data_IF_534105186405
#
_entry.id   IF_534105186405
#
_cell.length_a   1.000
_cell.length_b   1.000
_cell.length_c   1.000
_cell.angle_alpha   90.00
_cell.angle_beta   90.00
_cell.angle_gamma   90.00
#
_symmetry.space_group_name_H-M   'P 1'
#
loop_
_entity.id
_entity.type
_entity.pdbx_description
1 polymer ?
#
# COMPACT_ATOMS: atom_id res chain seq x y z
N UNK A 1 -30.03 0.49 -13.26
CA UNK A 1 -29.28 -0.17 -12.29
C UNK A 1 -29.01 1.08 -11.23
N UNK A 2 -29.54 0.56 -9.61
CA UNK A 2 -29.44 1.63 -8.92
C UNK A 2 -27.65 2.17 -8.55
N UNK A 3 -27.02 3.40 -8.57
CA UNK A 3 -25.85 3.88 -8.01
C UNK A 3 -25.69 3.69 -6.67
N UNK A 4 -25.24 3.06 -5.59
CA UNK A 4 -24.74 2.58 -4.52
C UNK A 4 -23.86 3.43 -4.95
N UNK A 5 -24.03 4.63 -4.83
CA UNK A 5 -22.71 5.49 -4.36
C UNK A 5 -22.34 5.26 -2.78
N UNK A 6 -21.63 4.54 -2.21
CA UNK A 6 -21.47 3.62 -0.45
C UNK A 6 -20.61 5.44 -0.22
N UNK A 7 -21.35 5.31 0.90
CA UNK A 7 -20.49 6.90 1.59
C UNK A 7 -19.32 6.27 1.60
N UNK A 8 -18.52 7.24 2.24
CA UNK A 8 -17.31 7.09 3.10
C UNK A 8 -17.37 6.43 4.30
N UNK A 9 -17.26 5.43 4.62
CA UNK A 9 -17.89 4.76 6.17
C UNK A 9 -16.67 5.21 6.91
N UNK A 10 -17.10 5.52 8.49
CA UNK A 10 -16.19 6.51 9.04
C UNK A 10 -14.89 4.81 9.57
N UNK A 11 -14.14 4.84 10.29
CA UNK A 11 -13.30 3.89 10.60
C UNK A 11 -12.22 4.39 11.74
N UNK A 12 -12.27 3.62 12.24
CA UNK A 12 -11.05 3.52 13.42
C UNK A 12 -10.37 2.12 13.17
N UNK A 13 -8.97 2.03 13.21
CA UNK A 13 -8.22 1.15 13.21
C UNK A 13 -7.32 1.24 14.41
N UNK A 14 -7.25 0.38 15.30
CA UNK A 14 -6.22 0.23 16.35
C UNK A 14 -5.24 -0.70 16.80
N UNK A 15 -3.75 -0.32 17.02
CA UNK A 15 -3.17 -1.53 17.34
C UNK A 15 -2.85 -1.48 18.51
N UNK A 16 -3.19 -2.38 19.71
CA UNK A 16 -3.40 -1.98 21.32
C UNK A 16 -1.73 -3.50 21.58
N UNK A 17 -1.33 -2.81 22.82
CA UNK A 17 -0.53 -4.26 23.78
C UNK A 17 -0.95 -4.87 24.46
N UNK A 18 -0.48 -5.97 24.89
CA UNK A 18 -0.99 -6.63 25.79
C UNK A 18 -2.05 -6.55 26.89
N UNK A 19 -1.95 -5.58 27.75
CA UNK A 19 -2.69 -5.03 28.50
C UNK A 19 -3.88 -4.28 27.76
N UNK A 20 -4.48 -3.82 26.56
CA UNK A 20 -5.45 -3.15 25.82
C UNK A 20 -4.65 -1.99 25.89
N UNK A 21 -3.78 -1.50 26.13
CA UNK A 21 -3.54 0.19 25.51
C UNK A 21 -2.84 0.25 24.33
N UNK A 22 -3.73 1.38 23.50
CA UNK A 22 -3.84 2.09 22.56
C UNK A 22 -2.36 2.50 22.18
N UNK A 23 -1.14 1.21 21.26
CA UNK A 23 -0.17 1.65 20.97
C UNK A 23 0.25 2.63 19.06
N UNK A 24 -0.90 2.32 18.29
CA UNK A 24 -1.13 3.53 17.24
C UNK A 24 -2.71 3.38 16.55
N UNK A 25 -2.77 4.36 16.18
CA UNK A 25 -4.28 4.15 15.52
C UNK A 25 -3.92 4.60 14.16
N UNK A 26 -5.27 4.64 12.89
CA UNK A 26 -6.10 5.34 11.99
C UNK A 26 -7.54 5.41 12.15
N UNK A 27 -8.02 6.76 12.19
CA UNK A 27 -8.95 7.25 11.95
C UNK A 27 -8.93 7.42 10.57
N UNK A 28 -10.24 7.59 10.57
CA UNK A 28 -11.28 7.83 9.30
C UNK A 28 -12.27 8.28 9.44
N UNK A 29 -12.94 9.35 9.12
CA UNK A 29 -13.88 10.12 9.10
C UNK A 29 -14.65 10.85 7.79
N UNK A 30 -15.44 10.50 7.74
CA UNK A 30 -16.53 11.05 6.13
C UNK A 30 -15.94 12.67 6.26
N UNK A 31 -16.05 13.52 5.49
CA UNK A 31 -16.20 14.89 4.94
C UNK A 31 -17.03 15.71 4.95
N UNK A 32 -17.28 16.24 4.40
CA UNK A 32 -18.67 17.46 4.77
C UNK A 32 -19.24 17.47 3.06
N UNK A 33 -18.11 16.86 1.77
CA UNK A 33 -18.88 16.70 0.40
C UNK A 33 -18.36 15.19 -0.02
N UNK A 34 -19.27 14.93 -0.85
CA UNK A 34 -19.94 13.50 -1.99
C UNK A 34 -18.03 13.52 -2.29
N UNK A 35 -17.55 11.64 -1.25
CA UNK A 35 -16.24 11.59 -1.42
C UNK A 35 -15.25 11.63 -1.14
N UNK A 36 -15.79 12.87 -0.21
CA UNK A 36 -14.45 13.85 0.49
C UNK A 36 -14.13 12.97 1.79
N UNK A 37 -13.02 12.70 2.21
CA UNK A 37 -12.52 12.38 3.87
C UNK A 37 -11.67 12.71 4.50
N UNK A 38 -11.48 12.30 5.99
CA UNK A 38 -10.33 12.87 6.75
C UNK A 38 -9.98 11.97 7.40
N UNK A 39 -8.35 11.82 7.67
CA UNK A 39 -7.88 10.88 8.52
C UNK A 39 -6.90 11.33 8.61
N UNK A 40 -6.44 10.37 10.22
CA UNK A 40 -5.30 11.03 11.08
C UNK A 40 -4.90 9.44 11.75
N UNK A 41 -3.68 9.85 11.68
CA UNK A 41 -2.35 8.41 12.42
C UNK A 41 -1.59 9.02 13.35
N UNK A 42 -1.88 8.47 14.36
CA UNK A 42 -1.35 8.36 15.60
C UNK A 42 -0.37 7.09 16.17
N UNK A 43 1.15 7.68 16.30
CA UNK A 43 1.93 6.61 17.01
C UNK A 43 2.16 7.13 18.28
N UNK A 44 1.75 6.47 19.62
CA UNK A 44 1.87 6.66 20.78
C UNK A 44 3.01 6.03 21.42
N UNK A 45 3.65 4.68 20.76
CA UNK A 45 4.71 4.22 21.22
C UNK A 45 6.40 5.30 21.39
N UNK A 46 5.93 6.24 20.53
CA UNK A 46 7.58 7.84 20.67
C UNK A 46 6.90 8.57 22.05
N UNK A 47 8.10 8.74 22.75
CA UNK A 47 7.88 9.94 23.95
C UNK A 47 7.29 11.06 23.65
N UNK A 48 7.24 11.12 22.34
CA UNK A 48 6.72 12.13 21.98
C UNK A 48 6.01 11.72 20.61
N UNK A 49 4.51 11.55 20.68
CA UNK A 49 3.38 10.75 19.25
C UNK A 49 3.80 11.45 18.34
N UNK A 50 3.81 10.70 17.29
CA UNK A 50 4.05 10.87 15.69
C UNK A 50 2.31 11.13 15.39
N UNK A 51 2.03 12.71 14.82
CA UNK A 51 0.86 12.44 14.17
C UNK A 51 1.01 12.39 13.03
N UNK A 52 0.10 12.53 11.83
CA UNK A 52 -0.11 12.89 10.89
C UNK A 52 -1.48 13.24 10.76
N UNK A 53 -1.78 14.04 9.82
CA UNK A 53 -3.49 14.63 9.29
C UNK A 53 -3.05 14.03 7.78
N UNK A 54 -4.15 13.94 7.54
CA UNK A 54 -4.65 13.30 6.12
C UNK A 54 -6.13 13.75 5.45
N UNK A 55 -5.99 14.07 4.09
CA UNK A 55 -7.42 14.60 3.49
C UNK A 55 -7.70 13.51 2.19
N UNK A 56 -8.92 13.22 1.76
CA UNK A 56 -8.81 12.17 0.79
C UNK A 56 -10.31 12.37 0.25
N UNK A 57 -10.61 12.55 -1.74
CA UNK A 57 -11.31 12.34 -2.11
C UNK A 57 -11.50 11.64 -3.09
N UNK A 58 -12.55 11.00 -3.27
CA UNK A 58 -13.07 9.98 -4.53
C UNK A 58 -13.69 10.82 -5.27
N UNK A 59 -13.61 10.46 -6.70
CA UNK A 59 -14.56 11.38 -7.49
C UNK A 59 -14.65 10.02 -8.72
N UNK A 60 -15.85 10.70 -9.58
CA UNK A 60 -15.49 9.34 -10.69
C UNK A 60 -14.59 9.06 -11.63
N UNK A 61 -13.54 10.56 -11.83
CA UNK A 61 -12.28 10.34 -12.36
C UNK A 61 -11.22 10.67 -12.00
N UNK A 62 -11.45 11.06 -10.65
CA UNK A 62 -10.01 11.37 -9.66
C UNK A 62 -10.35 10.92 -8.34
N UNK A 63 -9.01 10.22 -7.81
CA UNK A 63 -8.38 9.97 -6.51
C UNK A 63 -7.57 11.12 -6.02
N UNK A 64 -7.59 11.70 -5.06
CA UNK A 64 -7.13 12.21 -4.07
C UNK A 64 -6.49 12.47 -2.61
N UNK A 65 -5.21 11.97 -2.45
CA UNK A 65 -4.87 11.75 -1.04
C UNK A 65 -3.72 12.35 -0.89
N UNK A 66 -3.66 13.42 0.49
CA UNK A 66 -3.06 14.16 1.02
C UNK A 66 -2.26 13.50 2.54
N UNK A 67 -1.22 13.50 2.60
CA UNK A 67 -0.91 13.23 3.76
C UNK A 67 0.72 14.41 4.51
N UNK A 68 0.13 15.35 5.42
CA UNK A 68 0.63 16.25 6.58
C UNK A 68 1.35 15.92 7.88
N UNK A 69 2.41 15.75 7.61
CA UNK A 69 3.32 15.70 9.35
C UNK A 69 3.33 17.04 9.70
N UNK A 70 2.33 17.26 10.82
CA UNK A 70 2.18 18.99 10.76
C UNK A 70 3.97 19.23 11.79
N UNK A 71 4.57 18.57 12.45
CA UNK A 71 5.94 18.88 13.27
C UNK A 71 7.06 19.55 12.37
N UNK A 72 7.50 19.04 11.14
CA UNK A 72 8.21 19.27 10.14
C UNK A 72 7.53 20.42 8.97
N UNK A 73 6.65 19.92 8.80
CA UNK A 73 5.47 20.54 7.79
C UNK A 73 5.17 19.22 6.10
N UNK A 74 6.05 18.28 6.50
CA UNK A 74 6.63 17.62 4.94
C UNK A 74 4.99 17.51 4.51
N UNK A 75 5.00 17.49 3.67
CA UNK A 75 3.54 17.23 2.75
C UNK A 75 3.73 15.97 1.97
N UNK A 76 3.00 14.85 1.82
CA UNK A 76 2.94 14.05 0.74
C UNK A 76 1.62 14.26 -0.21
N UNK A 77 1.62 13.87 -1.34
CA UNK A 77 0.10 13.90 -1.94
C UNK A 77 0.22 12.81 -3.41
N UNK A 78 -1.15 12.27 -3.52
CA UNK A 78 -1.23 11.39 -4.35
C UNK A 78 -2.49 11.90 -5.18
N UNK A 79 -2.39 11.83 -6.13
CA UNK A 79 -3.61 12.05 -7.22
C UNK A 79 -3.49 11.15 -8.32
N UNK A 80 -4.49 10.40 -8.22
CA UNK A 80 -4.85 9.55 -9.45
C UNK A 80 -6.04 9.92 -10.41
N UNK A 81 -5.66 10.67 -11.83
CA UNK A 81 -6.71 11.01 -12.36
C UNK A 81 -6.94 9.99 -14.16
N UNK A 82 -7.98 9.21 -14.17
CA UNK A 82 -8.11 9.38 -15.23
C UNK A 82 -8.73 9.99 -16.47
N UNK A 83 -8.36 9.79 -17.97
CA UNK A 83 -8.35 10.69 -18.56
C UNK A 83 -9.76 10.37 -19.44
N UNK A 84 -11.10 11.08 -19.04
CA UNK A 84 -12.40 11.27 -19.65
C UNK A 84 -12.28 11.02 -21.01
N UNK A 85 -12.36 10.14 -21.74
CA UNK A 85 -12.10 10.43 -23.62
C UNK A 85 -11.44 8.98 -23.97
N UNK A 86 -10.85 9.94 -25.05
CA UNK A 86 -10.47 8.42 -26.27
C UNK A 86 -9.67 7.37 -25.93
N UNK A 87 -8.60 7.84 -24.67
CA UNK A 87 -7.66 7.15 -24.18
C UNK A 87 -8.36 6.93 -23.11
N UNK A 88 -8.18 5.34 -22.54
CA UNK A 88 -7.81 4.85 -21.02
C UNK A 88 -6.60 5.39 -20.42
N UNK A 89 -6.51 6.54 -20.35
CA UNK A 89 -5.39 6.56 -19.65
C UNK A 89 -5.02 7.13 -18.33
N UNK A 90 -4.75 6.26 -17.76
CA UNK A 90 -4.79 7.00 -16.16
C UNK A 90 -3.30 7.41 -15.44
N UNK A 91 -3.44 8.75 -15.05
CA UNK A 91 -1.87 9.28 -14.29
C UNK A 91 -2.30 9.10 -12.90
N UNK A 92 -0.66 9.12 -12.16
CA UNK A 92 -1.00 8.36 -10.78
C UNK A 92 0.25 9.97 -10.52
N UNK A 93 -0.04 10.45 -9.77
CA UNK A 93 0.81 12.04 -9.51
C UNK A 93 1.48 11.59 -7.89
N UNK A 94 2.71 11.67 -7.87
CA UNK A 94 2.66 11.24 -6.11
C UNK A 94 3.90 12.66 -5.99
N UNK A 95 3.66 12.89 -4.77
CA UNK A 95 4.57 14.89 -4.38
C UNK A 95 4.97 14.34 -2.97
N UNK A 96 5.94 15.00 -2.77
CA UNK A 96 6.82 15.00 -2.10
C UNK A 96 7.45 16.70 -1.72
N UNK A 97 6.66 17.47 -1.03
CA UNK A 97 6.44 19.37 -0.69
C UNK A 97 6.58 19.77 -2.32
N UNK A 98 7.71 19.88 -2.95
CA UNK A 98 7.94 20.55 -3.98
C UNK A 98 7.78 19.86 -5.16
N UNK A 99 8.36 18.24 -4.70
CA UNK A 99 8.88 17.13 -5.40
C UNK A 99 7.79 16.32 -6.26
N UNK A 100 7.71 15.74 -7.33
CA UNK A 100 6.76 15.36 -8.28
C UNK A 100 7.16 14.05 -9.11
N UNK A 101 6.66 12.59 -8.94
CA UNK A 101 6.84 12.08 -9.62
C UNK A 101 4.81 11.36 -10.43
N UNK A 102 5.82 11.29 -11.73
CA UNK A 102 3.89 10.68 -12.17
C UNK A 102 4.15 9.17 -12.72
N UNK A 103 3.29 8.06 -12.30
CA UNK A 103 3.29 6.87 -13.20
C UNK A 103 2.28 7.11 -14.11
N UNK A 104 2.70 6.43 -15.26
CA UNK A 104 1.16 6.74 -16.15
C UNK A 104 0.99 5.44 -16.59
N UNK A 105 -0.67 4.89 -16.79
CA UNK A 105 -0.70 3.60 -16.99
C UNK A 105 -1.62 4.02 -18.74
N UNK A 106 -0.67 3.64 -19.18
CA UNK A 106 -1.20 3.91 -20.77
C UNK A 106 -1.61 2.91 -21.21
N UNK A 107 -1.88 2.85 -22.80
CA UNK A 107 -2.37 1.23 -23.07
C UNK A 107 -0.90 0.41 -23.39
N UNK A 108 0.71 0.54 -23.51
CA UNK A 108 1.83 -0.12 -23.51
C UNK A 108 1.79 -0.86 -21.88
N UNK A 109 1.51 -0.35 -20.86
CA UNK A 109 1.50 -0.55 -19.72
C UNK A 109 0.49 -1.27 -18.84
N UNK A 110 -1.05 -1.25 -19.67
CA UNK A 110 -1.81 -2.21 -19.25
C UNK A 110 -1.86 -3.53 -20.45
N UNK A 111 -1.07 -3.30 -21.57
CA UNK A 111 -0.71 -5.04 -22.28
C UNK A 111 0.17 -5.87 -21.41
N UNK A 112 1.57 -4.97 -21.15
CA UNK A 112 2.70 -5.38 -19.90
C UNK A 112 2.42 -6.07 -18.90
N UNK A 113 1.03 -5.53 -18.26
CA UNK A 113 0.41 -5.81 -16.84
C UNK A 113 -0.35 -7.13 -17.54
N UNK A 114 -1.39 -6.71 -18.36
CA UNK A 114 -2.11 -8.29 -18.84
C UNK A 114 -0.86 -9.15 -19.25
N UNK A 115 -0.14 -9.18 -19.57
CA UNK A 115 0.95 -10.17 -20.39
C UNK A 115 1.40 -10.88 -18.47
N UNK A 116 1.67 -9.61 -17.66
CA UNK A 116 2.09 -10.73 -16.23
C UNK A 116 1.61 -11.59 -15.80
N UNK A 117 -0.09 -10.53 -15.62
CA UNK A 117 -1.01 -12.00 -15.40
C UNK A 117 -1.19 -13.07 -15.92
N UNK A 118 -0.73 -13.38 -16.94
CA UNK A 118 -1.31 -14.53 -17.97
C UNK A 118 0.31 -15.60 -17.93
N UNK A 119 1.47 -14.63 -17.85
CA UNK A 119 2.81 -15.26 -17.34
C UNK A 119 2.24 -15.66 -15.91
N UNK A 120 1.63 -15.30 -15.00
CA UNK A 120 1.76 -15.72 -13.77
C UNK A 120 1.02 -17.45 -13.98
N UNK A 121 0.26 -17.02 -14.20
CA UNK A 121 -1.34 -18.08 -14.62
C UNK A 121 -0.90 -19.29 -15.30
N UNK A 122 -0.13 -18.90 -16.27
CA UNK A 122 0.38 -20.07 -17.12
C UNK A 122 1.81 -21.00 -16.63
N UNK A 123 2.53 -20.23 -15.41
CA UNK A 123 3.76 -20.74 -14.46
C UNK A 123 4.86 -20.59 -15.33
N UNK A 124 4.93 -19.18 -16.42
CA UNK A 124 6.17 -19.18 -16.93
C UNK A 124 7.61 -19.12 -16.31
N UNK A 125 8.50 -19.01 -17.25
CA UNK A 125 9.96 -19.34 -16.48
C UNK A 125 9.85 -17.95 -15.82
N UNK A 126 11.31 -17.97 -15.25
CA UNK A 126 11.63 -16.37 -14.67
C UNK A 126 12.67 -15.72 -15.73
N UNK A 127 13.20 -16.36 -16.51
CA UNK A 127 13.43 -15.92 -17.84
C UNK A 127 12.58 -14.90 -18.52
N UNK A 128 11.33 -15.04 -18.37
CA UNK A 128 10.30 -14.31 -19.45
C UNK A 128 10.14 -13.50 -18.17
N UNK A 129 9.16 -13.76 -17.30
CA UNK A 129 9.42 -12.76 -15.95
C UNK A 129 10.28 -11.79 -16.13
N UNK A 130 11.35 -12.09 -15.80
CA UNK A 130 12.13 -10.85 -15.76
C UNK A 130 12.44 -9.74 -16.72
N UNK A 131 12.18 -10.62 -17.90
CA UNK A 131 12.42 -10.11 -18.85
C UNK A 131 10.94 -8.62 -19.06
N UNK A 132 9.88 -9.50 -19.03
CA UNK A 132 8.66 -8.46 -18.60
C UNK A 132 8.95 -7.45 -17.24
N UNK A 133 9.27 -7.60 -16.31
CA UNK A 133 10.34 -6.75 -15.57
C UNK A 133 10.64 -5.20 -16.02
N UNK A 134 11.68 -6.41 -16.98
CA UNK A 134 12.71 -4.89 -17.31
C UNK A 134 11.85 -4.10 -18.25
N UNK A 135 10.82 -4.88 -18.70
CA UNK A 135 9.80 -3.63 -19.87
C UNK A 135 8.98 -2.48 -19.20
N UNK A 136 8.41 -3.51 -18.00
CA UNK A 136 7.53 -2.27 -17.07
C UNK A 136 8.38 -1.51 -16.24
N UNK A 137 9.66 -1.86 -16.11
CA UNK A 137 10.54 -0.72 -15.43
C UNK A 137 10.86 0.36 -16.64
N UNK A 138 11.11 0.02 -17.98
CA UNK A 138 11.25 1.22 -18.73
C UNK A 138 10.09 2.21 -19.06
N UNK A 139 9.00 1.18 -18.91
CA UNK A 139 7.89 2.03 -19.60
C UNK A 139 7.23 2.60 -17.90
N UNK A 140 7.38 2.40 -16.99
CA UNK A 140 7.11 3.08 -15.80
C UNK A 140 8.13 3.93 -15.27
N UNK A 141 9.56 3.92 -15.53
CA UNK A 141 10.15 4.40 -15.09
C UNK A 141 10.94 3.91 -13.39
N UNK A 142 10.45 3.06 -13.43
CA UNK A 142 10.77 2.69 -11.97
C UNK A 142 12.67 2.91 -11.38
N UNK A 143 13.48 2.19 -11.93
CA UNK A 143 14.19 2.53 -11.36
C UNK A 143 15.05 4.12 -11.73
N UNK A 144 14.83 4.30 -12.92
CA UNK A 144 15.27 5.52 -13.43
C UNK A 144 14.87 7.21 -12.63
N UNK A 145 13.85 6.62 -12.44
CA UNK A 145 13.03 7.98 -11.47
C UNK A 145 12.14 7.71 -10.91
N UNK A 146 11.30 6.40 -10.27
CA UNK A 146 10.66 6.38 -9.08
C UNK A 146 11.16 6.65 -7.78
N UNK A 147 12.23 5.70 -8.12
CA UNK A 147 13.22 4.65 -7.19
C UNK A 147 14.03 6.12 -6.85
N UNK A 148 14.62 7.35 -7.31
CA UNK A 148 15.08 8.46 -6.66
C UNK A 148 14.19 8.93 -5.71
N UNK A 149 13.13 8.99 -6.45
CA UNK A 149 11.83 10.06 -5.31
C UNK A 149 11.51 9.48 -4.35
N UNK A 150 10.99 7.74 -4.56
CA UNK A 150 10.51 7.21 -2.83
C UNK A 150 12.07 7.11 -2.34
N UNK A 151 13.64 6.82 -2.61
CA UNK A 151 14.15 7.49 -1.85
C UNK A 151 14.61 8.97 -0.75
N UNK A 152 13.71 10.01 -1.61
CA UNK A 152 13.85 11.85 -1.03
C UNK A 152 12.51 10.89 -0.07
N UNK A 153 11.35 10.18 -0.06
CA UNK A 153 10.28 9.77 0.76
C UNK A 153 10.89 9.00 1.94
N UNK A 154 11.49 8.08 1.82
CA UNK A 154 12.73 7.48 2.64
C UNK A 154 13.47 8.11 3.91
N UNK A 155 13.64 9.56 3.32
CA UNK A 155 14.97 9.98 4.09
C UNK A 155 13.95 11.60 4.54
N UNK A 156 12.53 11.57 4.42
CA UNK A 156 11.75 12.49 4.54
C UNK A 156 11.41 12.14 6.37
N UNK A 157 10.50 13.18 6.83
CA UNK A 157 10.06 13.06 8.24
C UNK A 157 8.47 11.98 8.27
N UNK A 158 8.30 11.81 6.80
CA UNK A 158 6.61 11.26 6.75
C UNK A 158 7.23 9.76 6.59
N UNK A 159 8.04 9.08 6.50
CA UNK A 159 8.84 7.84 6.89
C UNK A 159 8.22 7.11 8.44
N UNK A 160 7.54 7.61 8.78
CA UNK A 160 7.82 6.67 10.33
C UNK A 160 5.79 7.09 10.67
N UNK A 161 5.39 7.86 9.77
CA UNK A 161 3.85 7.61 9.43
C UNK A 161 3.45 6.56 8.58
N UNK A 162 4.53 6.85 6.94
CA UNK A 162 3.64 5.86 6.33
C UNK A 162 3.96 4.36 6.61
N UNK A 163 5.31 3.94 7.39
CA UNK A 163 5.03 2.81 8.25
C UNK A 163 4.08 2.48 9.24
N UNK A 164 3.88 3.32 10.27
CA UNK A 164 2.74 3.11 10.91
C UNK A 164 1.69 2.70 10.50
N UNK A 165 1.06 3.25 9.38
CA UNK A 165 -0.41 4.03 8.43
C UNK A 165 -0.32 2.23 8.00
N UNK A 166 0.78 2.29 7.36
CA UNK A 166 1.08 0.47 6.78
C UNK A 166 0.67 -0.59 7.73
N UNK A 167 1.47 -0.36 8.70
CA UNK A 167 1.14 -1.65 9.63
C UNK A 167 -0.68 -2.01 10.57
N UNK A 168 -0.87 -0.61 10.59
CA UNK A 168 -2.46 -0.26 10.87
C UNK A 168 -3.35 -1.05 10.19
N UNK A 169 -2.95 -0.65 8.55
CA UNK A 169 -3.85 -1.03 7.75
C UNK A 169 -3.46 -3.03 7.82
N UNK A 170 -2.46 -3.52 7.50
CA UNK A 170 -2.55 -4.51 7.36
C UNK A 170 -2.84 -5.51 8.42
N UNK A 171 -3.49 -4.78 9.76
CA UNK A 171 -4.02 -5.74 10.70
C UNK A 171 -5.70 -5.51 10.36
N UNK A 172 -6.17 -5.15 9.04
CA UNK A 172 -7.04 -4.74 8.88
C UNK A 172 -7.56 -6.00 7.72
N UNK A 173 -8.63 -7.28 8.14
CA UNK A 173 -8.89 -8.15 7.66
C UNK A 173 -9.34 -7.52 5.70
N UNK A 174 -8.61 -8.18 4.52
CA UNK A 174 -8.77 -7.72 3.14
C UNK A 174 -10.34 -7.47 2.89
N UNK A 175 -11.09 -8.15 2.60
CA UNK A 175 -12.81 -8.32 2.60
C UNK A 175 -13.24 -6.98 3.19
N UNK A 176 -12.71 -6.73 4.33
CA UNK A 176 -13.18 -5.04 5.35
C UNK A 176 -12.13 -4.23 4.26
N UNK A 177 -10.99 -4.17 4.14
CA UNK A 177 -10.00 -3.23 3.36
C UNK A 177 -10.66 -3.44 2.17
N UNK A 178 -11.52 -3.82 1.46
CA UNK A 178 -12.15 -4.05 0.05
C UNK A 178 -13.48 -2.99 0.31
N UNK A 179 -14.14 -3.11 1.50
CA UNK A 179 -15.72 -2.25 1.59
C UNK A 179 -15.16 -0.98 2.27
N UNK A 180 -14.00 -0.45 2.19
CA UNK A 180 -13.81 0.33 2.50
C UNK A 180 -13.13 1.47 1.71
N UNK A 181 -13.55 2.01 1.04
CA UNK A 181 -12.59 2.92 -0.42
C UNK A 181 -11.63 3.53 0.05
N UNK A 182 -11.73 4.11 1.22
CA UNK A 182 -10.89 5.10 2.06
C UNK A 182 -9.90 4.53 2.47
N UNK A 183 -9.87 3.05 3.17
CA UNK A 183 -8.84 1.92 3.82
C UNK A 183 -7.95 1.58 2.74
N UNK A 184 -9.06 1.47 1.41
CA UNK A 184 -8.13 0.95 -0.05
C UNK A 184 -7.48 2.04 -0.45
N UNK A 185 -7.43 2.99 -0.94
CA UNK A 185 -6.70 4.03 -1.32
C UNK A 185 -5.68 4.47 -0.64
N UNK A 186 -6.15 4.89 0.69
CA UNK A 186 -4.56 5.38 1.72
C UNK A 186 -3.46 3.83 1.83
N UNK A 187 -4.02 2.83 1.95
CA UNK A 187 -3.66 1.98 1.62
C UNK A 187 -2.63 1.43 0.03
N UNK A 188 -3.10 2.02 -0.49
CA UNK A 188 -2.50 2.31 -2.08
C UNK A 188 -1.80 3.24 -2.33
N UNK A 189 -1.94 4.27 -1.98
CA UNK A 189 -1.15 5.55 -1.48
C UNK A 189 0.00 5.23 -1.26
N UNK A 190 -0.19 4.34 0.38
CA UNK A 190 1.32 4.25 1.58
C UNK A 190 2.20 3.07 0.72
N UNK A 191 1.59 2.65 0.05
CA UNK A 191 2.46 1.30 -0.68
C UNK A 191 3.51 1.83 -1.75
N UNK A 192 2.74 2.87 -2.32
CA UNK A 192 3.38 3.91 -3.39
C UNK A 192 4.55 4.60 -2.99
N UNK A 193 4.60 5.19 -1.66
CA UNK A 193 5.20 6.56 -0.77
C UNK A 193 6.50 5.18 -0.15
N UNK A 194 5.97 4.26 -0.05
CA UNK A 194 6.66 3.18 0.99
C UNK A 194 6.93 2.20 0.44
N UNK A 195 7.32 1.45 -0.74
CA UNK A 195 6.90 0.27 -1.47
C UNK A 195 7.79 -0.79 -0.52
N UNK A 196 7.57 -1.52 -0.08
CA UNK A 196 8.36 -2.90 0.65
C UNK A 196 7.76 -4.22 -0.04
N UNK A 197 8.83 -4.50 -0.45
CA UNK A 197 8.86 -6.31 -1.00
C UNK A 197 8.48 -7.15 0.17
N UNK A 198 8.35 -7.03 1.59
CA UNK A 198 8.00 -7.72 2.16
C UNK A 198 7.14 -8.86 2.01
N UNK A 199 7.53 -10.23 2.38
CA UNK A 199 6.57 -11.42 2.38
C UNK A 199 5.94 -11.00 3.58
N UNK A 200 4.61 -11.28 3.44
CA UNK A 200 3.11 -10.85 4.34
C UNK A 200 3.64 -12.41 4.91
N UNK A 201 4.18 -12.98 6.23
CA UNK A 201 4.97 -14.43 6.20
C UNK A 201 6.17 -14.22 7.44
N UNK A 202 6.62 -13.01 7.80
CA UNK A 202 7.57 -13.52 8.92
C UNK A 202 7.49 -12.71 10.40
N UNK A 203 6.13 -13.05 10.55
CA UNK A 203 6.28 -13.16 12.36
C UNK A 203 7.05 -14.42 12.19
N UNK A 204 8.81 -14.14 13.51
CA UNK A 204 9.42 -15.24 13.36
C UNK A 204 8.53 -15.66 14.60
N UNK A 205 8.26 -17.58 14.22
CA UNK A 205 7.38 -18.18 15.45
C UNK A 205 8.94 -18.66 16.08
N UNK A 206 9.63 -18.10 17.12
CA UNK A 206 10.13 -19.08 18.30
C UNK A 206 9.17 -19.38 19.17
N UNK A 207 9.03 -20.45 19.59
CA UNK A 207 8.45 -21.01 20.51
C UNK A 207 8.89 -20.27 21.90
N UNK A 208 7.65 -20.39 23.23
CA UNK A 208 7.79 -19.85 24.55
C UNK A 208 7.62 -21.38 24.87
N UNK A 209 8.80 -22.04 25.56
CA UNK A 209 8.91 -23.09 26.77
C UNK A 209 9.87 -21.98 28.16
N UNK A 210 9.19 -22.27 29.23
CA UNK A 210 9.07 -21.75 30.53
C UNK A 210 9.97 -20.33 30.82
N UNK A 211 8.84 -19.64 31.79
CA UNK A 211 9.51 -18.09 31.99
C UNK A 211 10.82 -17.97 32.36
N UNK A 212 11.12 -16.51 31.25
CA UNK A 212 12.36 -15.75 31.58
C UNK A 212 12.46 -14.49 30.79
N UNK A 213 12.33 -13.49 31.21
CA UNK A 213 12.08 -12.12 30.32
C UNK A 213 14.03 -12.14 29.92
N UNK A 214 14.19 -12.26 28.79
CA UNK A 214 15.50 -11.80 28.54
C UNK A 214 15.13 -10.00 27.92
N UNK A 215 15.88 -9.22 28.18
CA UNK A 215 15.63 -7.78 27.71
C UNK A 215 16.80 -7.77 26.73
N UNK A 216 15.96 -7.04 25.49
CA UNK A 216 17.17 -7.35 24.33
C UNK A 216 16.43 -6.11 23.40
N UNK A 217 16.96 -4.51 23.32
CA UNK A 217 17.44 -4.32 22.83
C UNK A 217 18.18 -4.92 21.94
N UNK A 218 18.83 -5.04 20.34
CA UNK A 218 18.52 -5.85 19.62
C UNK A 218 18.23 -6.81 20.17
N UNK A 219 16.99 -7.38 20.56
CA UNK A 219 16.20 -8.86 20.22
C UNK A 219 15.05 -8.84 20.02
N UNK A 220 14.22 -9.97 18.85
CA UNK A 220 12.91 -10.27 18.77
C UNK A 220 12.34 -10.24 20.08
N UNK A 221 11.05 -9.79 19.92
CA UNK A 221 9.91 -10.82 20.29
C UNK A 221 8.51 -9.71 20.31
N UNK A 222 7.85 -9.83 19.25
CA UNK A 222 6.21 -9.42 19.35
C UNK A 222 5.84 -11.08 19.41
N UNK A 223 5.23 -11.24 20.40
CA UNK A 223 4.32 -12.51 20.82
C UNK A 223 2.86 -12.08 20.43
N UNK A 224 2.34 -12.80 19.56
CA UNK A 224 1.03 -13.08 19.25
C UNK A 224 0.16 -12.88 19.41
N UNK A 225 -1.55 -13.14 18.89
CA UNK A 225 -2.40 -14.08 19.18
C UNK A 225 -2.27 -14.86 18.16
N UNK A 226 -2.48 -16.00 18.41
CA UNK A 226 -2.94 -17.44 17.58
C UNK A 226 -4.22 -16.75 16.73
N UNK A 227 -4.49 -17.01 15.38
CA UNK A 227 -5.20 -17.60 14.42
C UNK A 227 -5.23 -18.31 13.67
N UNK A 228 -5.91 -19.63 14.06
CA UNK A 228 -5.99 -20.81 13.13
C UNK A 228 -5.80 -20.22 11.62
N UNK A 229 -4.75 -20.49 10.97
CA UNK A 229 -4.58 -20.29 9.42
C UNK A 229 -3.93 -21.70 8.85
N UNK A 230 -4.70 -22.77 8.15
CA UNK A 230 -4.15 -23.88 8.11
C UNK A 230 -2.81 -23.48 6.82
N UNK A 231 -2.12 -23.78 6.99
CA UNK A 231 -0.65 -24.13 6.68
C UNK A 231 -0.86 -25.31 5.03
N UNK A 232 -1.38 -24.47 4.36
CA UNK A 232 -1.47 -24.15 2.93
C UNK A 232 0.57 -24.32 2.28
N UNK A 233 0.73 -25.81 2.08
CA UNK A 233 1.66 -25.84 1.04
C UNK A 233 1.63 -24.95 0.36
N UNK A 234 3.41 -24.24 0.08
CA UNK A 234 3.51 -22.90 -0.57
C UNK A 234 4.27 -23.60 -1.77
N UNK A 235 3.77 -24.00 -3.35
CA UNK A 235 4.08 -23.90 -4.19
C UNK A 235 5.06 -23.09 -4.59
N UNK A 236 6.02 -23.93 -5.38
CA UNK A 236 7.55 -23.30 -5.65
C UNK A 236 7.40 -22.46 -6.31
N UNK A 237 6.67 -21.06 -6.49
CA UNK A 237 6.36 -19.47 -7.00
C UNK A 237 8.19 -18.92 -6.81
N UNK A 238 8.57 -18.38 -7.55
CA UNK A 238 9.06 -16.81 -7.43
C UNK A 238 9.00 -16.30 -6.64
N UNK A 239 9.61 -15.83 -5.37
CA UNK A 239 9.46 -14.71 -4.52
C UNK A 239 8.94 -13.58 -4.68
N UNK A 240 9.06 -13.08 -5.86
CA UNK A 240 8.70 -11.63 -6.15
C UNK A 240 7.21 -11.87 -6.70
N UNK A 241 6.72 -12.81 -7.53
CA UNK A 241 5.32 -13.12 -8.08
C UNK A 241 4.77 -13.46 -6.53
N UNK A 242 5.25 -14.15 -5.68
CA UNK A 242 4.62 -14.18 -4.28
C UNK A 242 3.73 -12.67 -3.93
N UNK A 243 4.89 -11.94 -3.54
CA UNK A 243 4.76 -10.75 -3.41
C UNK A 243 3.68 -9.99 -4.10
N UNK A 244 3.54 -9.69 -5.55
CA UNK A 244 3.23 -9.61 -6.58
C UNK A 244 1.49 -10.13 -6.31
N UNK A 245 0.83 -11.32 -6.24
CA UNK A 245 0.08 -12.00 -5.81
C UNK A 245 -0.56 -11.52 -4.53
N UNK A 246 0.16 -11.24 -3.33
CA UNK A 246 -0.02 -11.44 -2.05
C UNK A 246 -0.79 -9.90 -1.93
N UNK A 247 -0.21 -8.68 -2.94
CA UNK A 247 -0.51 -7.39 -2.89
C UNK A 247 -1.29 -7.25 -4.01
N UNK A 248 -2.14 -7.76 -4.96
CA UNK A 248 -3.11 -8.13 -5.59
C UNK A 248 -4.44 -8.54 -4.69
N UNK A 249 -4.11 -9.27 -4.04
CA UNK A 249 -4.87 -10.34 -3.34
C UNK A 249 -5.20 -9.33 -2.05
N UNK A 250 -4.39 -8.97 -1.28
CA UNK A 250 -4.76 -8.05 -0.48
C UNK A 250 -5.34 -6.86 -0.40
N UNK A 251 -4.93 -6.18 -1.45
CA UNK A 251 -6.07 -4.86 -2.38
C UNK A 251 -6.95 -5.14 -2.72
N UNK A 252 -7.19 -6.51 -3.08
CA UNK A 252 -8.42 -6.52 -4.12
C UNK A 252 -9.06 -6.01 -5.01
N UNK A 253 -7.26 -5.94 -6.04
CA UNK A 253 -7.69 -5.10 -7.22
C UNK A 253 -8.35 -5.39 -8.47
N UNK A 254 -9.12 -4.33 -8.60
CA UNK A 254 -10.07 -4.58 -9.32
C UNK A 254 -11.93 -4.63 -8.96
N UNK A 255 -12.59 -4.43 -10.00
CA UNK A 255 -14.07 -4.07 -9.42
C UNK A 255 -14.27 -2.52 -9.04
N UNK A 256 -13.78 -1.58 -9.15
CA UNK A 256 -14.10 -0.09 -8.84
C UNK A 256 -13.98 1.00 -9.93
N UNK A 257 -13.38 0.52 -11.29
CA UNK A 257 -13.39 1.14 -12.16
C UNK A 257 -12.10 2.31 -12.23
N UNK A 258 -12.11 2.94 -13.30
CA UNK A 258 -11.24 3.62 -13.27
C UNK A 258 -11.30 5.29 -12.00
N UNK A 259 -10.10 5.98 -11.16
CA UNK A 259 -8.65 5.64 -11.70
C UNK A 259 -8.47 4.83 -10.10
N UNK A 260 -9.14 4.22 -9.58
CA UNK A 260 -9.28 3.31 -8.63
C UNK A 260 -8.45 1.98 -8.93
N UNK A 261 -9.04 1.07 -9.54
CA UNK A 261 -8.48 -0.26 -10.37
C UNK A 261 -6.62 0.34 -11.00
N UNK A 262 -6.38 1.11 -11.88
CA UNK A 262 -5.60 2.03 -11.97
C UNK A 262 -3.85 2.23 -10.74
N UNK A 263 -4.24 2.90 -9.98
CA UNK A 263 -3.77 2.96 -8.47
C UNK A 263 -3.49 1.54 -7.77
N UNK A 264 -4.54 0.81 -7.58
CA UNK A 264 -4.05 -0.50 -7.24
C UNK A 264 -2.93 -1.64 -7.80
N UNK A 265 -3.20 -1.38 -9.08
CA UNK A 265 -2.42 -2.24 -9.90
C UNK A 265 -0.81 -2.02 -10.03
N UNK A 266 -0.94 -0.66 -9.92
CA UNK A 266 0.25 0.32 -10.31
C UNK A 266 0.84 0.46 -9.05
N UNK A 267 0.61 0.47 -7.95
CA UNK A 267 1.23 0.38 -6.50
C UNK A 267 1.58 -1.15 -6.84
N UNK A 268 0.95 -2.47 -7.02
CA UNK A 268 1.24 -3.73 -6.97
C UNK A 268 2.44 -4.35 -8.10
N UNK A 269 2.31 -4.18 -9.61
CA UNK A 269 3.14 -3.87 -10.30
C UNK A 269 4.83 -3.02 -9.78
N UNK A 270 4.70 -2.32 -9.32
CA UNK A 270 5.59 -1.04 -9.10
C UNK A 270 6.60 -2.19 -7.74
N UNK A 271 5.67 -2.60 -6.95
CA UNK A 271 6.73 -3.88 -5.85
C UNK A 271 7.35 -4.77 -6.56
N UNK A 272 6.28 -5.14 -7.67
CA UNK A 272 6.85 -6.51 -8.26
C UNK A 272 8.31 -6.41 -9.01
N UNK A 273 8.41 -4.83 -9.54
CA UNK A 273 9.27 -4.31 -10.53
C UNK A 273 10.77 -4.46 -9.76
N UNK A 274 10.11 -4.07 -8.54
CA UNK A 274 11.56 -3.46 -7.35
C UNK A 274 12.02 -4.77 -6.81
N UNK A 275 11.27 -5.29 -6.63
CA UNK A 275 11.56 -7.13 -6.27
C UNK A 275 12.60 -7.99 -7.18
N UNK A 276 12.65 -7.72 -8.66
CA UNK A 276 12.59 -8.60 -10.12
C UNK A 276 13.77 -8.01 -10.16
N UNK A 277 14.05 -6.69 -9.92
CA UNK A 277 15.07 -6.27 -10.71
C UNK A 277 16.33 -6.07 -9.93
N UNK A 278 15.98 -5.75 -8.44
CA UNK A 278 16.76 -5.42 -7.20
C UNK A 278 17.18 -6.26 -6.12
#
# INVERSE_FOLDING_TARGET
>A
MESSQSGIEAKVVEQRDGSGKVLARLRITPGTRSGAFHFEVEDFQQRIPVRAIGTGRIAETEVLVQIVEPRRGTQLGLRAKANGGRSAESRITLSLDRLSFDLIMDEKVRTLMNELQGLIASGASDARLSRLARQLDSALQITTGYRPFIEQVKNSAAVDILTITRSLIATVPPEEVRQNLALQIIGSAVKLFAPSPRRDGMISQKGIDGGRIIRVSPRENLVRPLVNLSIKLHSAQPPCIQIYQDCMNYLMCGGYGQPIDALCWLACATVYVICEII
#
